data_IF_030079447657
#
_entry.id   IF_030079447657
#
_cell.length_a   1.000
_cell.length_b   1.000
_cell.length_c   1.000
_cell.angle_alpha   90.00
_cell.angle_beta   90.00
_cell.angle_gamma   90.00
#
_symmetry.space_group_name_H-M   'P 1'
#
loop_
_entity.id
_entity.type
_entity.pdbx_description
1 polymer ?
#
# COMPACT_ATOMS: atom_id res chain seq x y z
N UNK A 1 -32.46 27.55 -4.66
CA UNK A 1 -31.78 27.35 -6.04
C UNK A 1 -30.77 27.82 -5.73
N UNK A 2 -29.79 26.17 -5.04
CA UNK A 2 -28.08 26.19 -5.43
C UNK A 2 -27.66 24.76 -5.79
N UNK A 3 -27.54 25.73 -7.18
CA UNK A 3 -26.41 24.38 -7.62
C UNK A 3 -25.97 23.23 -7.45
N UNK A 4 -26.63 21.93 -8.29
CA UNK A 4 -25.84 20.74 -8.63
C UNK A 4 -24.50 21.24 -9.51
N UNK A 5 -23.37 21.45 -8.96
CA UNK A 5 -22.51 21.57 -9.65
C UNK A 5 -20.86 20.39 -8.88
N UNK A 6 -21.22 19.84 -7.99
CA UNK A 6 -20.34 19.43 -7.39
C UNK A 6 -20.10 17.87 -8.17
N UNK A 7 -20.59 17.00 -9.26
CA UNK A 7 -20.16 15.49 -9.40
C UNK A 7 -18.89 16.15 -10.71
N UNK A 8 -18.95 17.09 -11.34
CA UNK A 8 -18.46 17.32 -12.81
C UNK A 8 -16.96 18.02 -12.26
N UNK A 9 -16.95 18.84 -11.41
CA UNK A 9 -15.79 19.45 -10.77
C UNK A 9 -15.05 18.43 -9.98
N UNK A 10 -15.31 17.89 -9.53
CA UNK A 10 -14.87 16.71 -8.66
C UNK A 10 -13.73 15.59 -9.58
N UNK A 11 -14.98 15.18 -10.61
CA UNK A 11 -14.46 13.99 -11.81
C UNK A 11 -13.53 14.86 -12.44
N UNK A 12 -13.60 16.38 -12.85
CA UNK A 12 -12.45 17.34 -13.54
C UNK A 12 -11.25 17.18 -12.70
N UNK A 13 -11.15 17.25 -11.19
CA UNK A 13 -10.14 17.32 -10.19
C UNK A 13 -9.03 16.11 -10.42
N UNK A 14 -10.12 14.80 -10.23
CA UNK A 14 -9.33 13.59 -10.13
C UNK A 14 -8.71 13.35 -11.52
N UNK A 15 -9.53 13.64 -13.01
CA UNK A 15 -8.68 13.54 -14.31
C UNK A 15 -7.34 14.20 -14.42
N UNK A 16 -7.50 15.96 -13.96
CA UNK A 16 -6.55 16.46 -13.45
C UNK A 16 -4.93 15.59 -13.12
N UNK A 17 -5.03 15.25 -11.71
CA UNK A 17 -4.24 14.05 -10.86
C UNK A 17 -3.67 12.99 -11.65
N UNK A 18 -4.42 12.48 -12.32
CA UNK A 18 -4.33 10.99 -12.89
C UNK A 18 -3.24 11.57 -14.38
N UNK A 19 -3.68 12.96 -15.17
CA UNK A 19 -2.76 13.11 -15.97
C UNK A 19 -1.38 13.50 -15.31
N UNK A 20 -1.59 14.17 -14.29
CA UNK A 20 -0.10 14.18 -14.08
C UNK A 20 0.79 13.58 -13.40
N UNK A 21 -0.44 12.31 -12.62
CA UNK A 21 0.40 11.01 -12.52
C UNK A 21 1.62 10.35 -13.62
N UNK A 22 0.59 10.09 -14.82
CA UNK A 22 0.62 9.27 -15.80
C UNK A 22 2.53 10.48 -16.37
N UNK A 23 2.07 11.23 -16.28
CA UNK A 23 3.10 12.44 -17.09
C UNK A 23 4.17 12.36 -16.11
N UNK A 24 4.38 12.29 -14.91
CA UNK A 24 5.64 11.75 -13.73
C UNK A 24 6.14 10.57 -14.10
N UNK A 25 5.06 9.33 -14.35
CA UNK A 25 5.69 7.85 -14.42
C UNK A 25 6.58 7.90 -16.04
N UNK A 26 5.79 8.31 -16.88
CA UNK A 26 6.51 8.77 -18.22
C UNK A 26 7.96 9.46 -18.11
N UNK A 27 7.87 10.28 -17.02
CA UNK A 27 9.40 10.92 -16.78
C UNK A 27 10.36 9.96 -16.20
N UNK A 28 9.86 9.07 -15.23
CA UNK A 28 10.25 8.21 -14.51
C UNK A 28 11.29 7.24 -15.78
N UNK A 29 10.58 6.73 -16.55
CA UNK A 29 10.90 5.88 -17.42
C UNK A 29 11.77 6.08 -17.97
N UNK A 30 11.47 7.39 -18.41
CA UNK A 30 12.64 8.71 -19.92
C UNK A 30 13.79 8.61 -18.83
N UNK A 31 13.86 9.01 -17.56
CA UNK A 31 14.97 9.62 -16.93
C UNK A 31 15.81 8.23 -16.39
N UNK A 32 15.01 7.45 -15.94
CA UNK A 32 16.14 6.07 -15.66
C UNK A 32 16.07 5.02 -16.43
N UNK A 33 15.58 5.04 -17.43
CA UNK A 33 16.24 4.22 -18.60
C UNK A 33 15.27 2.92 -18.12
N UNK A 34 14.19 2.74 -17.25
CA UNK A 34 13.57 1.55 -17.20
C UNK A 34 11.64 1.25 -18.01
N UNK A 35 11.22 0.11 -17.43
CA UNK A 35 9.74 -0.08 -18.30
C UNK A 35 9.08 0.01 -17.24
N UNK A 36 8.04 0.43 -16.57
CA UNK A 36 6.79 0.69 -15.48
C UNK A 36 5.95 -0.70 -16.07
N UNK A 37 6.13 -1.88 -15.12
CA UNK A 37 5.12 -2.61 -15.36
C UNK A 37 3.69 -2.70 -14.92
N UNK A 38 3.87 -2.38 -13.53
CA UNK A 38 2.38 -1.68 -13.46
C UNK A 38 2.58 -0.80 -11.84
N UNK A 39 1.63 0.55 -12.35
CA UNK A 39 1.37 1.40 -11.00
C UNK A 39 -0.31 1.62 -10.88
N UNK A 40 -0.43 1.84 -9.64
CA UNK A 40 -1.21 2.30 -8.69
C UNK A 40 -1.04 2.94 -7.94
N UNK A 41 -2.51 3.24 -7.26
CA UNK A 41 -2.64 4.19 -6.38
C UNK A 41 -2.68 3.01 -4.72
N UNK A 42 -2.08 3.89 -3.78
CA UNK A 42 -1.83 3.38 -2.42
C UNK A 42 -2.19 3.87 -1.42
N UNK A 43 -2.25 3.41 -0.46
CA UNK A 43 -2.23 4.88 0.97
C UNK A 43 -3.73 4.83 1.10
N UNK A 44 -3.84 6.11 1.29
CA UNK A 44 -5.79 6.38 1.99
C UNK A 44 -6.14 6.44 1.12
N UNK A 45 -5.98 6.48 -0.20
CA UNK A 45 -7.24 6.61 -1.59
C UNK A 45 -7.31 5.22 -1.64
N UNK A 46 -6.64 4.16 -1.96
CA UNK A 46 -6.46 3.00 -2.14
C UNK A 46 -7.45 2.00 -0.34
N UNK A 47 -7.06 2.72 0.76
CA UNK A 47 -7.75 2.09 1.23
C UNK A 47 -9.04 2.45 1.74
N UNK A 48 -9.63 3.86 1.07
CA UNK A 48 -10.86 4.03 0.69
C UNK A 48 -11.52 5.00 1.73
N UNK A 49 -10.78 6.34 2.35
CA UNK A 49 -10.52 7.28 3.30
C UNK A 49 -9.93 7.81 2.67
N UNK A 50 -9.49 8.72 2.03
CA UNK A 50 -8.88 9.84 1.43
C UNK A 50 -9.75 10.74 1.56
N UNK A 51 -9.33 12.15 1.80
CA UNK A 51 -9.43 13.39 1.49
C UNK A 51 -9.53 14.07 0.28
N UNK A 52 -10.11 15.22 0.10
CA UNK A 52 -9.91 16.34 -1.12
C UNK A 52 -8.48 16.64 -1.28
N UNK A 53 -7.72 17.19 0.45
CA UNK A 53 -6.52 17.19 0.52
C UNK A 53 -5.04 16.40 0.53
N UNK A 54 -5.79 14.91 0.67
CA UNK A 54 -4.79 13.54 0.66
C UNK A 54 -4.37 13.59 -0.70
N UNK A 55 -2.66 13.17 -0.33
CA UNK A 55 -1.37 13.18 -1.33
C UNK A 55 -2.10 12.11 -1.95
N UNK A 56 -1.77 11.89 -3.32
CA UNK A 56 -1.41 10.99 -4.23
C UNK A 56 -0.48 10.19 -3.74
N UNK A 57 -0.30 8.60 -3.22
CA UNK A 57 0.32 7.78 -3.14
C UNK A 57 0.68 7.12 -4.05
N UNK A 58 1.71 6.77 -5.42
CA UNK A 58 1.86 6.27 -6.55
C UNK A 58 3.26 4.96 -6.12
N UNK A 59 2.38 3.60 -6.42
CA UNK A 59 3.81 3.03 -6.11
C UNK A 59 3.35 2.09 -7.65
N UNK A 60 5.07 1.72 -7.82
CA UNK A 60 5.02 1.34 -8.81
C UNK A 60 5.75 -0.05 -9.22
N UNK A 61 5.99 -0.82 -10.13
CA UNK A 61 6.41 -1.68 -10.12
C UNK A 61 7.03 -1.90 -11.61
N UNK A 62 8.23 -1.76 -11.71
CA UNK A 62 9.89 -1.51 -12.84
C UNK A 62 10.63 -2.62 -13.25
N UNK A 63 10.72 -2.78 -14.52
CA UNK A 63 12.38 -3.41 -15.10
C UNK A 63 13.11 -2.67 -15.62
N UNK A 64 14.26 -3.21 -15.46
CA UNK A 64 15.52 -2.68 -16.03
C UNK A 64 15.76 -3.29 -17.10
N UNK A 65 16.25 -2.76 -18.22
CA UNK A 65 16.76 -3.54 -19.51
C UNK A 65 18.12 -4.57 -19.14
N UNK A 66 18.11 -5.50 -19.94
CA UNK A 66 18.95 -7.05 -19.51
C UNK A 66 20.47 -6.35 -19.15
N UNK A 67 21.54 -5.34 -20.09
CA UNK A 67 22.62 -4.86 -19.68
C UNK A 67 22.83 -4.86 -17.31
N UNK A 68 21.78 -4.05 -17.18
CA UNK A 68 21.80 -3.50 -15.77
C UNK A 68 21.56 -4.91 -14.86
N UNK A 69 21.56 -6.18 -15.33
CA UNK A 69 21.05 -7.07 -14.52
C UNK A 69 22.26 -7.80 -14.69
N UNK A 70 23.07 -7.87 -15.64
CA UNK A 70 24.61 -8.20 -16.18
C UNK A 70 25.49 -7.62 -14.80
N UNK A 71 25.77 -6.72 -14.84
CA UNK A 71 26.38 -5.88 -13.97
C UNK A 71 26.28 -5.81 -13.15
N UNK A 72 25.54 -6.77 -12.23
CA UNK A 72 25.03 -7.21 -10.78
C UNK A 72 24.08 -6.17 -9.99
N UNK A 73 23.22 -5.32 -10.71
CA UNK A 73 22.18 -4.66 -10.61
C UNK A 73 22.67 -3.61 -9.63
N UNK A 74 22.13 -2.02 -9.28
CA UNK A 74 22.75 -1.55 -8.61
C UNK A 74 20.93 -1.18 -7.54
N UNK A 75 21.19 0.19 -7.18
CA UNK A 75 19.78 0.92 -6.55
C UNK A 75 18.54 0.50 -6.98
N UNK A 76 17.48 -0.89 -5.97
CA UNK A 76 16.36 -1.86 -6.57
C UNK A 76 15.44 -0.56 -6.31
N UNK A 77 15.26 0.45 -5.57
CA UNK A 77 14.32 1.32 -5.68
C UNK A 77 14.57 2.90 -6.38
N UNK A 78 13.50 3.37 -6.65
CA UNK A 78 13.13 4.75 -7.39
C UNK A 78 12.32 5.29 -6.24
N UNK A 79 12.56 6.57 -5.78
CA UNK A 79 11.31 7.36 -5.02
C UNK A 79 11.86 8.65 -5.36
N UNK A 80 10.80 9.29 -5.83
CA UNK A 80 10.75 10.73 -5.97
C UNK A 80 11.00 11.77 -4.69
N UNK A 81 11.20 12.84 -4.87
CA UNK A 81 11.18 14.09 -3.77
C UNK A 81 9.29 14.12 -3.78
N UNK A 82 8.59 14.35 -2.45
CA UNK A 82 7.54 14.95 -2.67
C UNK A 82 7.15 16.28 -3.12
N UNK A 83 6.07 16.10 -3.95
CA UNK A 83 6.03 17.81 -4.44
C UNK A 83 4.56 17.43 -5.07
N UNK A 84 3.74 18.60 -5.23
CA UNK A 84 2.43 19.02 -5.98
C UNK A 84 1.42 18.00 -5.25
N UNK A 85 1.62 17.15 -3.70
CA UNK A 85 1.26 16.20 -3.44
C UNK A 85 1.13 14.32 -3.90
N UNK A 86 2.06 14.48 -4.68
CA UNK A 86 2.59 13.47 -5.55
C UNK A 86 3.61 12.67 -4.17
N UNK A 87 3.60 11.32 -4.21
CA UNK A 87 4.18 10.47 -2.96
C UNK A 87 4.77 9.30 -4.20
N UNK A 88 6.07 9.53 -4.94
CA UNK A 88 5.79 8.40 -5.76
C UNK A 88 7.24 7.31 -5.78
N UNK A 89 6.54 6.37 -5.65
CA UNK A 89 8.30 5.26 -5.27
C UNK A 89 7.81 3.98 -5.79
N UNK A 90 9.00 3.18 -6.28
CA UNK A 90 8.80 1.79 -6.65
C UNK A 90 9.65 1.06 -6.28
N UNK A 91 9.32 -0.35 -6.80
CA UNK A 91 10.24 -1.07 -6.53
C UNK A 91 10.47 -2.42 -8.28
N UNK A 92 12.11 -2.18 -8.23
CA UNK A 92 12.45 -3.12 -9.23
C UNK A 92 11.51 -4.14 -9.00
N UNK A 93 11.30 -4.95 -9.85
CA UNK A 93 10.45 -6.46 -10.09
C UNK A 93 11.17 -7.22 -9.64
N UNK A 94 12.75 -8.04 -9.73
CA UNK A 94 13.34 -8.74 -8.93
C UNK A 94 13.21 -8.25 -7.26
N UNK A 95 12.81 -7.38 -6.67
CA UNK A 95 12.79 -6.97 -5.30
C UNK A 95 11.43 -6.89 -4.88
N UNK A 96 10.31 -6.55 -5.51
CA UNK A 96 8.95 -6.31 -5.74
C UNK A 96 8.75 -8.13 -5.53
N UNK A 97 9.36 -9.29 -6.36
CA UNK A 97 9.40 -10.76 -6.31
C UNK A 97 9.66 -11.19 -4.70
N UNK A 98 10.75 -11.04 -4.77
CA UNK A 98 11.97 -11.22 -3.69
C UNK A 98 10.74 -10.64 -1.72
N UNK A 99 10.24 -9.90 -1.93
CA UNK A 99 9.44 -9.07 -0.59
C UNK A 99 8.56 -10.13 -0.56
N UNK A 100 7.40 -9.97 -1.76
CA UNK A 100 6.62 -10.97 -2.12
C UNK A 100 6.47 -12.17 -1.44
N UNK A 101 7.75 -13.15 -1.63
CA UNK A 101 8.10 -14.45 -1.35
C UNK A 101 8.42 -14.24 -0.37
N UNK A 102 9.06 -13.37 0.22
CA UNK A 102 9.60 -13.31 1.63
C UNK A 102 8.33 -12.86 2.94
N UNK A 103 6.95 -12.86 2.25
CA UNK A 103 5.93 -12.26 2.84
C UNK A 103 5.66 -11.23 3.16
N UNK A 104 5.99 -10.33 2.37
CA UNK A 104 5.83 -8.59 2.29
C UNK A 104 4.61 -8.38 1.70
N UNK A 105 3.10 -8.23 2.08
CA UNK A 105 2.40 -7.47 1.66
C UNK A 105 2.18 -6.45 0.91
N UNK A 106 2.83 -5.45 0.63
CA UNK A 106 2.67 -4.28 0.01
C UNK A 106 2.60 -4.77 -1.27
N UNK A 107 3.16 -5.01 -2.36
CA UNK A 107 2.84 -5.70 -3.50
C UNK A 107 1.59 -6.29 -3.96
N UNK A 108 0.87 -7.25 -2.97
CA UNK A 108 -0.55 -7.46 -2.67
C UNK A 108 -1.46 -6.13 -2.92
N UNK A 109 -1.98 -5.32 -1.47
CA UNK A 109 -2.41 -3.98 -1.75
C UNK A 109 -2.26 -3.28 -3.14
N UNK A 110 -1.07 -3.19 -3.59
CA UNK A 110 -0.92 -2.16 -4.87
C UNK A 110 -1.65 -3.02 -5.69
N UNK A 111 -1.98 -4.33 -5.82
CA UNK A 111 -2.22 -5.15 -6.95
C UNK A 111 -3.43 -5.24 -7.17
N UNK A 112 -4.29 -5.10 -5.73
CA UNK A 112 -6.00 -4.80 -5.37
C UNK A 112 -6.14 -3.52 -5.29
N UNK A 113 -5.23 -2.32 -5.68
CA UNK A 113 -5.94 -0.79 -5.77
C UNK A 113 -6.53 -1.34 -7.34
N UNK A 114 -7.78 -0.51 -6.85
CA UNK A 114 -9.09 -0.18 -7.71
C UNK A 114 -8.57 1.05 -8.39
N UNK A 115 -7.59 1.88 -8.44
CA UNK A 115 -7.05 3.29 -9.37
C UNK A 115 -5.33 2.28 -9.83
N UNK A 116 -5.67 1.92 -10.91
CA UNK A 116 -4.66 1.62 -11.70
C UNK A 116 -4.44 2.36 -12.96
N UNK A 117 -2.95 3.03 -12.86
CA UNK A 117 -2.14 3.84 -13.72
C UNK A 117 -1.36 3.60 -14.97
N UNK A 118 -1.01 2.37 -15.01
CA UNK A 118 0.07 1.39 -15.62
C UNK A 118 -0.56 0.10 -15.95
N UNK A 119 -0.42 -0.31 -16.47
CA UNK A 119 -0.45 -2.14 -16.53
C UNK A 119 -0.11 -2.96 -17.59
N UNK A 120 1.15 -3.57 -17.48
CA UNK A 120 1.66 -4.29 -18.72
C UNK A 120 0.89 -6.08 -18.54
N UNK A 121 0.01 -6.27 -19.69
CA UNK A 121 -0.94 -7.71 -19.30
C UNK A 121 0.17 -8.68 -18.92
N UNK A 122 1.09 -9.14 -19.70
CA UNK A 122 1.79 -10.23 -18.80
C UNK A 122 2.04 -10.16 -17.98
N UNK A 123 2.68 -9.27 -17.74
CA UNK A 123 3.83 -8.96 -16.01
C UNK A 123 2.90 -8.88 -15.39
N UNK A 124 1.66 -8.11 -15.22
CA UNK A 124 0.53 -8.30 -14.28
C UNK A 124 -0.08 -9.73 -14.01
N UNK A 125 -0.18 -10.51 -14.96
CA UNK A 125 -0.93 -11.78 -15.03
C UNK A 125 0.23 -12.29 -14.16
N UNK A 126 1.18 -12.67 -14.29
CA UNK A 126 2.54 -13.01 -13.52
C UNK A 126 2.36 -12.59 -12.06
N UNK A 127 2.28 -11.31 -11.95
CA UNK A 127 2.27 -10.70 -10.79
C UNK A 127 1.17 -11.71 -9.12
N UNK A 128 -0.35 -11.32 -10.23
CA UNK A 128 -1.25 -11.84 -9.70
C UNK A 128 -1.25 -13.48 -9.43
N UNK A 129 -0.65 -13.95 -10.44
CA UNK A 129 -0.51 -15.46 -10.32
C UNK A 129 0.33 -15.73 -8.67
N UNK A 130 1.65 -15.01 -9.04
CA UNK A 130 2.47 -15.41 -7.77
C UNK A 130 1.68 -14.87 -6.41
N UNK A 131 0.55 -13.60 -6.05
CA UNK A 131 -0.18 -13.47 -5.10
C UNK A 131 -1.18 -14.28 -4.87
N UNK A 132 -1.61 -15.73 -5.74
CA UNK A 132 -3.18 -16.10 -5.15
C UNK A 132 -1.78 -17.27 -4.60
N UNK A 133 -0.80 -18.01 -5.41
CA UNK A 133 -0.35 -19.28 -5.05
C UNK A 133 0.29 -19.46 -3.88
N UNK A 134 0.94 -18.26 -3.47
CA UNK A 134 1.43 -17.79 -2.54
C UNK A 134 1.53 -17.05 -1.45
N UNK A 135 0.53 -16.73 -1.20
CA UNK A 135 0.16 -15.74 -0.12
C UNK A 135 0.30 -16.75 1.16
N UNK A 136 1.32 -16.06 1.62
CA UNK A 136 2.47 -16.67 2.86
C UNK A 136 1.37 -16.33 4.05
N UNK A 137 0.13 -16.72 4.29
CA UNK A 137 -0.50 -16.26 5.57
C UNK A 137 0.09 -15.73 6.89
N UNK A 138 1.03 -16.73 7.40
CA UNK A 138 1.84 -16.45 8.56
C UNK A 138 2.94 -15.03 8.36
N UNK A 139 3.48 -15.11 7.37
CA UNK A 139 4.54 -14.14 7.02
C UNK A 139 3.85 -12.82 6.84
N UNK A 140 2.68 -12.53 6.49
CA UNK A 140 2.09 -11.76 6.16
C UNK A 140 1.35 -10.90 7.07
N UNK A 141 0.86 -11.88 8.29
CA UNK A 141 0.31 -11.66 9.62
C UNK A 141 1.79 -10.74 10.21
N UNK A 142 2.63 -11.36 10.26
CA UNK A 142 3.99 -10.43 10.69
C UNK A 142 4.33 -9.15 10.17
N UNK A 143 4.40 -9.40 8.80
CA UNK A 143 4.20 -8.28 8.11
C UNK A 143 3.65 -7.09 8.81
N UNK A 144 2.26 -7.31 8.39
CA UNK A 144 1.15 -6.37 9.01
C UNK A 144 1.48 -5.93 10.48
N UNK A 145 1.51 -6.43 11.31
CA UNK A 145 2.20 -6.59 12.39
C UNK A 145 3.28 -5.03 12.98
N UNK A 146 4.21 -5.61 12.01
CA UNK A 146 5.64 -4.75 12.02
C UNK A 146 4.97 -3.41 11.37
N UNK A 147 4.27 -3.45 10.21
CA UNK A 147 4.01 -1.67 9.60
C UNK A 147 3.28 -0.92 10.78
N UNK A 148 1.94 -1.64 11.46
CA UNK A 148 1.52 -1.60 12.94
C UNK A 148 2.34 -0.84 13.72
N UNK A 149 3.22 -1.90 13.95
CA UNK A 149 4.20 -1.11 14.94
C UNK A 149 5.17 -0.17 15.07
N UNK A 150 5.74 0.17 13.65
CA UNK A 150 6.29 1.26 12.78
C UNK A 150 5.56 2.34 12.38
N UNK A 151 4.28 2.64 12.64
CA UNK A 151 3.47 3.28 12.77
C UNK A 151 3.02 3.55 14.24
N UNK A 152 2.99 3.10 15.24
CA UNK A 152 2.68 3.07 16.39
C UNK A 152 4.03 3.52 16.89
N UNK A 153 5.00 2.93 16.85
CA UNK A 153 6.40 4.07 17.73
C UNK A 153 6.87 5.15 17.93
N UNK A 154 6.32 6.26 16.51
CA UNK A 154 6.66 7.67 16.12
C UNK A 154 6.46 8.38 17.69
N UNK A 155 6.40 8.40 18.53
CA UNK A 155 6.63 9.33 20.03
C UNK A 155 5.41 8.87 20.63
N UNK A 156 5.48 8.09 21.73
CA UNK A 156 4.39 7.89 23.29
C UNK A 156 4.17 9.16 23.93
N UNK A 157 4.54 10.42 23.55
CA UNK A 157 4.84 12.01 24.32
C UNK A 157 3.18 12.92 24.00
N UNK A 158 2.62 12.11 22.43
CA UNK A 158 1.23 13.05 22.41
C UNK A 158 0.00 12.29 23.19
N UNK A 159 -0.57 12.70 24.01
CA UNK A 159 -1.73 12.43 25.18
C UNK A 159 -2.91 12.13 23.65
N UNK A 160 -2.54 12.41 22.33
CA UNK A 160 -3.69 12.31 21.50
C UNK A 160 -2.87 11.91 20.52
N UNK A 161 -3.01 10.66 19.67
CA UNK A 161 -2.71 10.24 18.46
C UNK A 161 -3.20 11.08 17.37
N UNK A 162 -2.48 11.52 16.36
CA UNK A 162 -2.92 12.47 15.26
C UNK A 162 -3.72 11.44 14.42
N UNK A 163 -4.88 12.08 13.68
CA UNK A 163 -5.93 11.36 13.04
C UNK A 163 -5.45 10.26 12.32
N UNK A 164 -4.33 10.96 10.79
CA UNK A 164 -3.87 10.50 10.10
C UNK A 164 -2.83 8.81 10.95
N UNK A 165 -2.01 9.27 11.59
CA UNK A 165 -1.22 7.79 12.54
C UNK A 165 -2.73 7.02 12.86
N UNK A 166 -3.66 7.13 13.49
CA UNK A 166 -4.86 6.06 13.89
C UNK A 166 -4.61 5.05 12.70
N UNK A 167 -5.60 5.82 11.42
CA UNK A 167 -5.74 4.92 10.48
C UNK A 167 -4.69 4.21 9.79
N UNK A 168 -3.61 4.97 9.71
CA UNK A 168 -2.19 3.93 9.29
C UNK A 168 -1.59 3.06 11.08
N UNK A 169 -2.26 2.99 11.84
CA UNK A 169 -1.85 1.76 12.64
C UNK A 169 -2.95 0.87 12.71
N UNK A 170 -4.70 1.47 12.46
CA UNK A 170 -5.48 0.65 12.03
C UNK A 170 -5.22 -0.59 11.23
N UNK A 171 -5.50 -0.02 10.07
CA UNK A 171 -5.01 -0.05 8.64
C UNK A 171 -4.44 -1.70 8.61
N UNK A 172 -3.13 -1.45 8.96
CA UNK A 172 -1.84 -3.01 9.15
C UNK A 172 -2.42 -3.83 10.47
N UNK A 173 -2.70 -3.43 11.26
CA UNK A 173 -3.13 -4.05 12.70
C UNK A 173 -4.49 -4.75 12.32
N UNK A 174 -5.65 -4.46 11.84
CA UNK A 174 -7.20 -5.37 11.16
C UNK A 174 -6.41 -6.11 10.40
N UNK A 175 -5.77 -5.99 9.14
CA UNK A 175 -5.29 -6.77 8.49
C UNK A 175 -4.35 -7.46 8.49
N UNK A 176 -3.45 -7.74 10.00
CA UNK A 176 -3.01 -9.10 10.54
C UNK A 176 -4.18 -9.56 11.36
N UNK A 177 -5.07 -8.84 11.75
CA UNK A 177 -5.98 -9.54 12.66
C UNK A 177 -7.04 -10.68 11.29
N UNK A 178 -6.99 -10.41 10.33
CA UNK A 178 -7.75 -10.66 9.24
C UNK A 178 -7.06 -12.00 8.82
N UNK A 179 -5.60 -11.88 8.66
CA UNK A 179 -4.96 -12.84 7.79
C UNK A 179 -4.59 -14.28 8.49
N UNK A 180 -4.46 -13.46 10.20
CA UNK A 180 -4.38 -14.49 11.24
C UNK A 180 -6.03 -15.31 11.32
N UNK A 181 -6.91 -14.66 11.17
CA UNK A 181 -8.30 -16.00 10.75
C UNK A 181 -8.60 -16.29 9.47
N UNK A 182 -8.43 -15.64 8.69
CA UNK A 182 -9.12 -16.66 7.26
C UNK A 182 -7.38 -16.69 6.19
N UNK A 183 -6.53 -16.53 6.55
CA UNK A 183 -4.96 -17.04 5.90
C UNK A 183 -5.33 -16.77 4.50
N UNK A 184 -6.21 -15.60 3.87
CA UNK A 184 -5.92 -15.39 2.63
C UNK A 184 -5.93 -13.24 2.66
N UNK A 185 -5.66 -13.11 1.49
CA UNK A 185 -5.60 -11.28 1.52
C UNK A 185 -6.76 -10.68 1.95
N UNK A 186 -6.55 -9.61 3.05
CA UNK A 186 -7.47 -8.62 3.53
C UNK A 186 -8.17 -7.69 2.72
N UNK A 187 -9.25 -7.62 3.00
CA UNK A 187 -9.89 -5.89 2.09
C UNK A 187 -9.24 -5.41 1.99
N UNK A 188 -9.35 -4.10 1.10
CA UNK A 188 -8.43 -3.41 0.73
C UNK A 188 -8.86 -2.02 1.59
N UNK A 189 -10.03 -1.54 1.44
CA UNK A 189 -10.78 -0.88 1.90
C UNK A 189 -10.73 -0.81 3.27
N UNK A 190 -10.84 0.15 4.23
CA UNK A 190 -10.54 -0.02 5.75
C UNK A 190 -11.89 -0.36 6.43
N UNK A 191 -12.85 0.29 5.52
CA UNK A 191 -14.15 0.01 6.24
C UNK A 191 -14.93 -1.27 6.24
N UNK A 192 -14.62 -1.77 5.29
CA UNK A 192 -15.16 -3.62 5.05
C UNK A 192 -14.23 -3.79 5.68
N UNK A 193 -12.70 -4.01 5.78
CA UNK A 193 -12.04 -4.79 6.99
C UNK A 193 -12.02 -4.32 8.04
N UNK A 194 -12.77 -3.56 8.76
CA UNK A 194 -12.85 -3.72 9.76
C UNK A 194 -14.31 -4.44 10.54
N UNK A 195 -15.37 -4.12 9.82
CA UNK A 195 -16.45 -4.95 9.19
C UNK A 195 -16.54 -6.05 9.67
N UNK A 196 -15.08 -6.71 9.17
CA UNK A 196 -15.54 -7.88 9.53
C UNK A 196 -14.32 -8.53 9.89
N UNK A 197 -13.46 -7.82 10.71
CA UNK A 197 -12.53 -8.16 11.74
C UNK A 197 -12.55 -7.71 13.08
N UNK A 198 -13.50 -6.21 13.44
CA UNK A 198 -13.56 -5.90 14.56
C UNK A 198 -15.18 -6.76 15.32
N UNK A 199 -15.49 -7.31 15.95
CA UNK A 199 -16.36 -7.83 16.66
C UNK A 199 -17.34 -7.00 17.25
N UNK A 200 -16.67 -5.77 18.16
CA UNK A 200 -17.20 -4.68 18.81
C UNK A 200 -18.05 -3.98 18.59
N UNK A 201 -19.42 -3.04 18.79
CA UNK A 201 -20.11 -2.56 18.13
C UNK A 201 -19.61 -1.19 17.68
N UNK A 202 -19.21 -0.54 19.41
CA UNK A 202 -18.16 0.61 20.25
C UNK A 202 -16.94 0.91 18.79
N UNK A 203 -16.20 -0.08 19.00
CA UNK A 203 -15.12 0.12 18.22
C UNK A 203 -15.07 0.50 16.63
N UNK A 204 -16.29 -0.12 16.14
CA UNK A 204 -16.76 0.00 14.72
C UNK A 204 -17.17 1.41 14.68
N UNK A 205 -17.87 1.92 15.51
CA UNK A 205 -18.68 3.42 15.52
C UNK A 205 -17.72 4.29 15.86
N UNK A 206 -16.63 3.82 16.60
CA UNK A 206 -15.35 5.17 16.86
C UNK A 206 -14.47 5.49 15.53
N UNK A 207 -14.53 3.78 14.81
CA UNK A 207 -13.82 4.07 13.75
C UNK A 207 -14.59 4.73 12.27
N UNK A 208 -15.84 4.44 12.02
CA UNK A 208 -16.97 5.07 11.36
C UNK A 208 -16.64 6.41 11.88
N UNK A 209 -17.01 7.00 12.87
CA UNK A 209 -16.61 8.92 12.96
C UNK A 209 -15.25 9.09 12.91
N UNK A 210 -14.06 8.61 12.76
CA UNK A 210 -12.63 8.58 12.64
C UNK A 210 -12.40 8.98 10.72
N UNK A 211 -13.20 7.94 10.22
CA UNK A 211 -13.22 7.87 8.56
C UNK A 211 -14.48 9.16 7.95
N UNK A 212 -15.26 9.21 8.92
CA UNK A 212 -16.40 10.23 8.30
C UNK A 212 -15.57 11.71 8.67
N UNK A 213 -15.07 11.92 9.92
CA UNK A 213 -14.13 12.86 9.97
C UNK A 213 -13.12 13.61 8.88
N UNK A 214 -12.35 12.68 8.77
CA UNK A 214 -11.39 12.64 7.55
C UNK A 214 -11.67 12.59 6.26
N UNK A 215 -12.77 12.24 5.76
CA UNK A 215 -13.53 12.09 4.61
C UNK A 215 -13.97 13.42 4.50
N UNK A 216 -14.69 14.02 5.36
CA UNK A 216 -15.39 15.40 5.42
C UNK A 216 -14.14 16.97 5.01
N UNK A 217 -12.82 16.20 4.90
CA UNK A 217 -12.05 17.72 4.75
C UNK A 217 -11.51 18.82 5.63
N UNK A 218 -10.52 19.09 5.89
CA UNK A 218 -9.79 20.16 7.08
C UNK A 218 -9.98 19.28 8.04
N UNK A 219 -9.90 18.12 8.26
CA UNK A 219 -9.66 16.96 9.61
C UNK A 219 -9.17 18.30 10.28
N UNK A 220 -9.31 18.00 11.75
CA UNK A 220 -8.49 18.45 12.70
C UNK A 220 -6.66 17.58 12.71
N UNK A 221 -5.53 17.97 12.65
CA UNK A 221 -4.46 17.11 12.94
C UNK A 221 -4.62 16.26 13.82
N UNK A 222 -5.08 16.66 14.92
CA UNK A 222 -6.09 15.26 16.22
C UNK A 222 -7.33 15.03 16.23
N UNK A 223 -7.61 13.83 15.84
CA UNK A 223 -8.92 13.36 16.15
C UNK A 223 -9.55 13.34 17.57
N UNK A 224 -10.70 12.80 17.91
CA UNK A 224 -11.62 13.18 18.80
C UNK A 224 -11.32 11.70 19.78
N UNK A 225 -11.39 11.81 21.06
CA UNK A 225 -11.28 10.90 21.67
C UNK A 225 -11.53 9.55 21.38
N UNK A 226 -10.97 8.45 20.98
CA UNK A 226 -11.27 7.02 21.26
C UNK A 226 -10.78 6.22 21.85
N UNK A 227 -11.38 6.18 22.62
CA UNK A 227 -10.34 5.24 24.39
C UNK A 227 -10.23 3.78 23.48
N UNK A 228 -11.84 3.25 23.15
CA UNK A 228 -11.62 1.98 22.61
C UNK A 228 -10.83 1.33 21.68
N UNK A 229 -10.70 2.66 20.31
CA UNK A 229 -9.82 2.32 19.73
C UNK A 229 -8.53 2.04 20.00
N UNK A 230 -7.77 3.35 20.74
CA UNK A 230 -6.57 3.10 22.34
C UNK A 230 -6.22 1.96 22.71
N UNK A 231 -7.01 1.65 23.46
CA UNK A 231 -7.10 0.31 24.13
C UNK A 231 -6.96 -0.89 23.07
N UNK A 232 -7.75 -0.62 22.29
CA UNK A 232 -7.46 -1.98 21.10
C UNK A 232 -5.97 -2.20 20.81
N UNK A 233 -5.60 -0.85 19.92
CA UNK A 233 -3.99 -0.87 19.91
C UNK A 233 -2.93 -1.17 21.05
N UNK A 234 -3.20 -0.42 22.12
CA UNK A 234 -2.18 -1.10 22.89
C UNK A 234 -1.89 -1.98 23.76
N UNK A 235 -3.23 -2.90 23.34
CA UNK A 235 -3.53 -4.05 23.75
C UNK A 235 -2.57 -5.19 22.68
N UNK A 236 -3.26 -4.60 21.55
CA UNK A 236 -2.30 -5.47 20.34
C UNK A 236 -1.02 -5.16 20.43
N UNK A 237 -0.36 -4.51 20.67
CA UNK A 237 0.90 -3.67 20.60
C UNK A 237 1.69 -4.51 21.29
N UNK A 238 1.25 -4.88 22.31
CA UNK A 238 1.60 -4.96 23.59
C UNK A 238 1.38 -6.85 23.44
N UNK A 239 0.68 -7.18 23.06
CA UNK A 239 0.68 -8.69 22.67
C UNK A 239 1.81 -9.14 21.44
N UNK A 240 2.19 -8.15 20.34
CA UNK A 240 3.00 -7.94 19.59
C UNK A 240 4.53 -8.11 19.88
N UNK A 241 4.53 -7.01 21.20
CA UNK A 241 6.06 -7.20 21.81
C UNK A 241 6.66 -8.21 22.55
N UNK A 242 5.57 -9.41 23.27
CA UNK A 242 5.79 -10.26 24.00
C UNK A 242 6.04 -12.00 23.33
N UNK A 243 5.44 -11.59 21.82
CA UNK A 243 5.85 -12.50 20.54
C UNK A 243 6.94 -13.02 20.18
N UNK A 244 6.96 -14.05 19.74
CA UNK A 244 8.21 -14.20 19.25
C UNK A 244 8.37 -14.37 17.50
N UNK A 245 9.24 -13.97 16.89
CA UNK A 245 9.18 -13.54 15.43
C UNK A 245 9.46 -14.91 14.92
N UNK A 246 9.05 -15.32 13.54
CA UNK A 246 9.80 -16.15 12.58
C UNK A 246 10.76 -16.08 12.16
N UNK A 247 11.43 -17.09 11.82
CA UNK A 247 12.35 -16.78 10.64
C UNK A 247 11.80 -16.56 9.08
N UNK A 248 12.56 -15.04 8.96
CA UNK A 248 11.88 -15.11 7.02
C UNK A 248 12.55 -16.29 6.15
N UNK A 249 11.93 -16.86 5.53
CA UNK A 249 12.34 -17.49 4.49
C UNK A 249 12.24 -16.78 3.23
N UNK A 250 12.83 -16.61 2.14
CA UNK A 250 12.73 -16.58 1.12
C UNK A 250 13.40 -17.11 -0.79
N UNK A 251 12.29 -17.41 -1.43
CA UNK A 251 12.90 -18.15 -2.45
C UNK A 251 13.53 -17.76 -3.90
N UNK A 252 14.75 -17.42 -3.31
CA UNK A 252 15.71 -16.50 -4.02
C UNK A 252 15.99 -17.19 -5.98
N UNK A 253 15.38 -18.35 -5.77
CA UNK A 253 15.75 -19.22 -6.95
C UNK A 253 14.18 -18.92 -7.59
N UNK A 254 13.26 -18.96 -6.59
CA UNK A 254 11.87 -19.16 -7.86
C UNK A 254 11.92 -17.22 -8.19
N UNK A 255 12.28 -16.33 -7.11
CA UNK A 255 12.41 -15.04 -7.67
C UNK A 255 13.31 -14.96 -8.78
N UNK A 256 14.04 -15.33 -9.27
CA UNK A 256 14.83 -15.34 -10.13
C UNK A 256 14.14 -15.83 -11.48
N UNK A 257 13.78 -16.99 -11.31
CA UNK A 257 12.79 -17.63 -12.22
C UNK A 257 11.49 -16.89 -12.71
N UNK A 258 11.00 -16.22 -12.18
CA UNK A 258 9.74 -15.25 -12.24
C UNK A 258 10.23 -14.17 -12.94
N UNK A 259 11.35 -13.51 -12.48
CA UNK A 259 11.84 -12.21 -12.98
C UNK A 259 12.61 -12.85 -14.47
N UNK A 260 12.67 -13.70 -15.04
CA UNK A 260 13.19 -14.03 -16.65
C UNK A 260 11.97 -14.82 -17.05
N UNK A 261 10.93 -15.14 -16.73
CA UNK A 261 9.28 -14.92 -17.45
C UNK A 261 9.08 -13.57 -17.53
N UNK A 262 9.09 -12.81 -16.46
CA UNK A 262 8.60 -11.43 -16.98
C UNK A 262 9.14 -10.75 -18.13
N UNK A 263 10.90 -10.55 -17.81
CA UNK A 263 11.42 -10.28 -19.13
C UNK A 263 11.04 -10.62 -20.37
N UNK A 264 11.29 -11.95 -20.14
CA UNK A 264 11.06 -12.92 -22.02
C UNK A 264 9.48 -12.03 -22.42
N UNK A 265 8.62 -12.07 -21.31
CA UNK A 265 7.29 -11.75 -21.55
C UNK A 265 6.94 -10.00 -21.69
N UNK A 266 7.95 -9.36 -21.12
CA UNK A 266 7.87 -7.42 -21.98
C UNK A 266 8.59 -7.63 -22.97
N UNK A 267 9.74 -8.51 -22.89
CA UNK A 267 10.52 -8.23 -24.34
C UNK A 267 11.60 -6.98 -24.47
N UNK A 268 12.34 -7.12 -25.17
CA UNK A 268 13.44 -6.01 -25.53
C UNK A 268 12.92 -4.51 -25.22
N UNK A 269 13.26 -3.67 -24.51
CA UNK A 269 13.00 -2.35 -24.74
C UNK A 269 13.91 -1.10 -24.98
N UNK A 270 14.00 -0.19 -25.49
CA UNK A 270 14.68 0.66 -26.10
C UNK A 270 15.22 1.76 -24.54
N UNK A 271 16.40 1.90 -24.02
CA UNK A 271 16.46 3.08 -22.91
C UNK A 271 18.34 3.21 -23.19
#
# INVERSE_FOLDING_TARGET
MQEQTRPQEADGKADAARRMVLARLARVEAEHGVRILYAAEGGSRSWGYAAPDSDYDVRFVYLHPAPWYESGGQRDVIELPLADGLDISGWELRKALRLTLGGNAALLEWLASPQVYRQHAAACELLRGLTAAHFAGEAAYWHYLAVARKNYRGRKLEQQLRLKKYLYVLRPLLAAQWVKARRRPPPLALEELAAQTLGDAGLRAELAGLLALKAAGGAPEYGPATPGLQDYIDNAMQAYEAAARPRRHSDWTRADALLEQARLAVGEFPF
#
